data_IF_369572784148
#
_entry.id   IF_369572784148
#
_cell.length_a   1.000
_cell.length_b   1.000
_cell.length_c   1.000
_cell.angle_alpha   90.00
_cell.angle_beta   90.00
_cell.angle_gamma   90.00
#
_symmetry.space_group_name_H-M   'P 1'
#
loop_
_entity.id
_entity.type
_entity.pdbx_description
1 polymer ?
#
# COMPACT_ATOMS: atom_id res chain seq x y z
N UNK A 1 -17.10 17.66 8.70
CA UNK A 1 -17.50 18.74 7.32
C UNK A 1 -17.76 17.35 6.48
N UNK A 2 -18.35 17.09 5.21
CA UNK A 2 -18.60 16.04 4.41
C UNK A 2 -17.46 16.55 2.91
N UNK A 3 -17.05 15.51 2.57
CA UNK A 3 -16.19 15.35 1.79
C UNK A 3 -17.09 14.35 0.46
N UNK A 4 -16.69 14.90 -0.50
CA UNK A 4 -17.76 14.15 -1.87
C UNK A 4 -16.18 13.67 -2.36
N UNK A 5 -16.25 11.84 -2.92
CA UNK A 5 -15.06 10.96 -3.15
C UNK A 5 -15.01 11.14 -4.78
N UNK A 6 -14.47 10.78 -5.84
CA UNK A 6 -14.13 10.65 -7.21
C UNK A 6 -14.81 9.20 -6.99
N UNK A 7 -15.94 8.54 -7.97
CA UNK A 7 -15.66 7.29 -8.29
C UNK A 7 -14.89 6.39 -8.92
N UNK A 8 -13.66 6.14 -8.63
CA UNK A 8 -12.41 5.70 -9.20
C UNK A 8 -12.87 3.99 -9.23
N UNK A 9 -13.89 3.28 -8.56
CA UNK A 9 -14.78 2.05 -8.91
C UNK A 9 -15.48 1.78 -10.68
N UNK A 10 -16.19 3.08 -10.55
CA UNK A 10 -16.57 3.43 -11.75
C UNK A 10 -16.27 3.21 -13.19
N UNK A 11 -14.80 4.65 -12.83
CA UNK A 11 -14.08 5.11 -13.88
C UNK A 11 -13.09 3.73 -14.28
N UNK A 12 -12.68 3.38 -13.28
CA UNK A 12 -11.39 2.49 -13.57
C UNK A 12 -11.67 0.88 -14.88
N UNK A 13 -11.14 1.26 -15.61
CA UNK A 13 -10.66 0.31 -16.89
C UNK A 13 -10.46 -0.77 -16.88
N UNK A 14 -9.59 -0.78 -15.85
CA UNK A 14 -9.15 -2.44 -15.36
C UNK A 14 -9.83 -3.38 -14.46
N UNK A 15 -10.41 -4.48 -14.83
CA UNK A 15 -10.92 -5.58 -14.52
C UNK A 15 -10.23 -5.95 -12.62
N UNK A 16 -11.59 -5.68 -11.81
CA UNK A 16 -11.12 -6.31 -10.36
C UNK A 16 -11.33 -7.98 -10.70
N UNK A 17 -10.54 -8.53 -9.71
CA UNK A 17 -10.64 -9.46 -9.28
C UNK A 17 -10.03 -10.25 -7.49
N UNK A 18 -10.84 -11.21 -6.86
CA UNK A 18 -10.24 -11.76 -5.76
C UNK A 18 -10.02 -13.18 -6.07
N UNK A 19 -8.86 -13.40 -5.54
CA UNK A 19 -8.21 -14.57 -5.10
C UNK A 19 -9.37 -15.98 -5.18
N UNK A 20 -9.75 -16.97 -5.62
CA UNK A 20 -10.60 -17.84 -5.14
C UNK A 20 -10.48 -18.40 -3.89
N UNK A 21 -8.84 -18.77 -3.09
CA UNK A 21 -8.62 -18.86 -1.61
C UNK A 21 -7.94 -17.81 -1.05
N UNK A 22 -9.21 -16.28 -0.76
CA UNK A 22 -9.01 -15.46 -0.07
C UNK A 22 -8.78 -15.80 1.86
N UNK A 23 -10.07 -16.39 1.83
CA UNK A 23 -10.53 -16.99 2.75
C UNK A 23 -9.78 -17.71 3.70
N UNK A 24 -9.07 -19.17 2.83
CA UNK A 24 -7.91 -19.49 3.86
C UNK A 24 -6.69 -18.90 3.90
N UNK A 25 -6.09 -18.26 2.77
CA UNK A 25 -4.98 -17.19 3.37
C UNK A 25 -5.59 -16.21 4.27
N UNK A 26 -6.24 -15.51 4.30
CA UNK A 26 -6.02 -14.68 5.83
C UNK A 26 -6.22 -15.16 6.93
N UNK A 27 -7.18 -16.51 7.13
CA UNK A 27 -7.26 -17.16 8.46
C UNK A 27 -5.53 -18.08 8.66
N UNK A 28 -4.92 -18.38 8.15
CA UNK A 28 -3.60 -18.60 7.62
C UNK A 28 -2.87 -17.31 8.37
N UNK A 29 -2.54 -16.51 7.32
CA UNK A 29 -2.05 -14.86 8.02
C UNK A 29 -2.50 -14.69 9.48
N UNK A 30 -3.63 -13.90 9.30
CA UNK A 30 -4.01 -13.82 10.73
C UNK A 30 -3.98 -14.46 12.15
N UNK A 31 -3.64 -15.60 11.92
CA UNK A 31 -3.15 -16.70 13.08
C UNK A 31 -1.98 -16.58 13.24
N UNK A 32 -1.35 -17.00 11.93
CA UNK A 32 0.20 -16.64 11.70
C UNK A 32 1.00 -15.02 12.53
N UNK A 33 0.02 -13.77 12.14
CA UNK A 33 1.02 -12.87 12.85
C UNK A 33 0.52 -12.34 13.99
N UNK A 34 -0.98 -12.98 14.78
CA UNK A 34 -1.66 -13.13 16.14
C UNK A 34 -0.54 -14.16 16.70
N UNK A 35 0.83 -14.47 16.46
CA UNK A 35 1.55 -15.53 17.72
C UNK A 35 2.60 -15.03 17.85
N UNK A 36 2.87 -13.66 16.96
CA UNK A 36 4.04 -12.39 17.20
C UNK A 36 3.59 -11.71 18.46
N UNK A 37 2.14 -11.50 18.44
CA UNK A 37 2.12 -10.66 19.50
C UNK A 37 2.42 -9.09 19.24
N UNK A 38 2.45 -8.65 17.80
CA UNK A 38 2.95 -7.31 17.79
C UNK A 38 2.04 -6.40 18.30
N UNK A 39 1.07 -6.67 18.49
CA UNK A 39 0.02 -5.85 19.34
C UNK A 39 -1.05 -6.77 20.49
N UNK A 40 -1.30 -6.31 21.45
CA UNK A 40 -2.06 -6.60 22.40
C UNK A 40 -3.31 -5.77 22.54
N UNK A 41 -4.32 -6.76 23.26
CA UNK A 41 -5.69 -5.79 23.91
C UNK A 41 -6.30 -5.16 22.88
N UNK A 42 -7.06 -3.99 22.70
CA UNK A 42 -8.03 -3.27 21.90
C UNK A 42 -7.27 -2.79 20.18
N UNK A 43 -6.02 -2.83 20.55
CA UNK A 43 -5.19 -2.56 19.20
C UNK A 43 -4.78 -3.74 18.35
N UNK A 44 -4.79 -5.12 18.45
CA UNK A 44 -4.66 -6.34 17.78
C UNK A 44 -6.18 -6.61 17.70
N UNK A 45 -7.26 -6.48 18.38
CA UNK A 45 -8.48 -6.65 17.64
C UNK A 45 -8.58 -5.56 16.40
N UNK A 46 -8.15 -4.46 16.58
CA UNK A 46 -8.31 -3.79 15.67
C UNK A 46 -7.21 -4.20 14.17
N UNK A 47 -6.10 -4.48 14.77
CA UNK A 47 -5.22 -4.62 13.73
C UNK A 47 -6.08 -5.96 12.68
N UNK A 48 -6.83 -6.71 13.22
CA UNK A 48 -7.30 -8.26 12.74
C UNK A 48 -8.66 -7.84 12.09
N UNK A 49 -9.06 -6.81 12.29
CA UNK A 49 -10.55 -6.16 11.97
C UNK A 49 -10.60 -5.03 10.66
N UNK A 50 -9.23 -4.75 10.37
CA UNK A 50 -8.62 -4.48 8.99
C UNK A 50 -8.56 -5.31 8.02
N UNK A 51 -8.07 -6.18 8.10
CA UNK A 51 -8.01 -7.64 6.93
C UNK A 51 -7.09 -7.54 5.88
N UNK A 52 -6.16 -7.04 5.69
CA UNK A 52 -5.15 -6.83 5.03
C UNK A 52 -4.93 -7.25 4.15
N UNK A 53 -5.08 -8.88 4.55
CA UNK A 53 -5.04 -10.16 3.30
C UNK A 53 -5.75 -9.72 2.19
N UNK A 54 -7.13 -9.20 2.54
CA UNK A 54 -7.83 -8.86 1.46
C UNK A 54 -7.01 -8.04 0.09
N UNK A 55 -5.98 -7.52 0.29
CA UNK A 55 -5.43 -5.94 -0.69
C UNK A 55 -4.75 -7.27 -1.00
N UNK A 56 -3.73 -8.15 -0.58
CA UNK A 56 -2.76 -9.15 -1.03
C UNK A 56 -3.99 -10.37 -2.50
N UNK A 57 -4.99 -10.45 -2.12
CA UNK A 57 -5.96 -11.48 -2.57
C UNK A 57 -6.61 -10.30 -3.36
N UNK A 58 -6.72 -8.93 -3.77
CA UNK A 58 -7.66 -8.03 -4.93
C UNK A 58 -6.15 -7.88 -5.82
N UNK A 59 -5.39 -7.81 -5.60
CA UNK A 59 -4.18 -7.35 -6.21
C UNK A 59 -3.10 -8.37 -6.64
N UNK A 60 -3.69 -9.90 -6.56
CA UNK A 60 -2.95 -11.48 -6.74
C UNK A 60 -3.73 -12.29 -7.04
N UNK A 61 -4.98 -11.94 -7.68
CA UNK A 61 -6.10 -12.90 -8.19
C UNK A 61 -5.45 -13.66 -8.74
N UNK A 62 -4.51 -13.72 -9.40
CA UNK A 62 -4.22 -15.17 -10.06
C UNK A 62 -2.65 -15.70 -9.52
N UNK A 63 -2.16 -15.57 -8.42
CA UNK A 63 -1.12 -16.00 -7.76
C UNK A 63 -1.68 -17.60 -7.44
N UNK A 64 -0.86 -18.50 -7.35
CA UNK A 64 -0.52 -19.47 -6.78
C UNK A 64 -0.68 -19.49 -5.07
N UNK A 65 -1.36 -20.18 -4.72
CA UNK A 65 -1.79 -20.24 -3.11
C UNK A 65 -0.73 -19.91 -2.49
N UNK A 66 0.65 -20.52 -2.46
CA UNK A 66 2.02 -20.29 -1.55
C UNK A 66 2.05 -18.97 -2.02
N UNK A 67 2.64 -18.61 -3.04
CA UNK A 67 2.59 -17.10 -3.30
C UNK A 67 2.00 -16.02 -2.61
N UNK A 68 0.55 -16.13 -3.05
CA UNK A 68 -0.94 -15.17 -2.11
C UNK A 68 -0.30 -15.28 -0.52
N UNK A 69 0.07 -16.64 0.10
CA UNK A 69 0.16 -16.59 1.53
C UNK A 69 1.33 -15.88 1.70
N UNK A 70 2.61 -16.12 1.07
CA UNK A 70 3.86 -15.66 1.35
C UNK A 70 3.74 -13.70 1.30
N UNK A 71 2.98 -13.60 0.18
CA UNK A 71 2.56 -11.73 0.43
C UNK A 71 1.46 -11.45 1.45
N UNK A 72 0.43 -12.23 1.87
CA UNK A 72 -0.38 -11.83 3.22
C UNK A 72 0.46 -11.81 4.29
N UNK A 73 1.79 -12.85 4.68
CA UNK A 73 2.89 -12.48 6.01
C UNK A 73 3.47 -11.44 5.89
N UNK A 74 4.01 -11.35 4.24
CA UNK A 74 4.73 -10.06 4.54
C UNK A 74 4.07 -8.79 4.19
N UNK A 75 2.50 -8.74 3.83
CA UNK A 75 1.73 -7.46 3.97
C UNK A 75 1.76 -7.02 5.55
N UNK A 76 1.45 -8.10 6.42
CA UNK A 76 0.90 -7.90 7.35
C UNK A 76 2.31 -7.85 8.59
N UNK A 77 3.86 -8.10 7.70
CA UNK A 77 4.87 -7.46 8.40
C UNK A 77 5.25 -6.08 8.21
N UNK A 78 4.61 -5.75 7.12
CA UNK A 78 4.92 -3.85 6.36
C UNK A 78 3.95 -3.15 7.00
N UNK A 79 2.82 -3.60 7.56
CA UNK A 79 1.34 -2.90 8.28
C UNK A 79 1.73 -2.70 9.76
N UNK A 80 2.76 -3.90 10.21
CA UNK A 80 3.42 -3.75 11.92
C UNK A 80 4.52 -2.45 11.56
N UNK A 81 5.45 -2.83 10.71
CA UNK A 81 6.51 -1.64 10.23
C UNK A 81 5.55 -0.13 10.54
N UNK A 82 4.82 -0.17 9.35
CA UNK A 82 4.18 0.82 9.42
C UNK A 82 3.32 1.83 10.18
N UNK A 83 2.56 1.02 11.20
CA UNK A 83 2.18 1.41 12.37
C UNK A 83 3.05 1.54 13.59
N UNK A 84 4.30 0.79 13.58
CA UNK A 84 5.65 1.20 14.66
C UNK A 84 6.02 2.96 14.16
N UNK A 85 6.17 2.83 13.02
CA UNK A 85 6.75 4.31 12.23
C UNK A 85 6.07 5.51 12.32
N UNK A 86 4.83 5.24 12.15
CA UNK A 86 3.87 6.04 12.74
C UNK A 86 4.43 7.39 13.99
N UNK A 87 4.48 6.23 15.45
CA UNK A 87 5.01 6.56 16.53
C UNK A 87 6.35 7.44 16.56
N UNK A 88 7.17 7.15 15.88
CA UNK A 88 8.39 7.10 15.93
C UNK A 88 9.64 8.65 15.69
N UNK A 89 10.01 9.36 16.07
CA UNK A 89 10.88 10.33 14.89
C UNK A 89 11.76 9.74 14.02
N UNK A 90 12.39 10.86 13.12
CA UNK A 90 13.07 10.59 12.13
C UNK A 90 14.38 9.51 12.31
N UNK A 91 15.04 9.93 12.72
CA UNK A 91 16.00 8.80 13.21
C UNK A 91 15.57 7.57 14.08
N UNK A 92 14.57 7.56 15.09
CA UNK A 92 13.85 5.86 15.61
C UNK A 92 13.67 4.95 14.03
N UNK A 93 12.81 5.92 13.52
CA UNK A 93 12.15 5.23 12.17
C UNK A 93 13.20 4.81 11.09
N UNK A 94 14.88 5.22 11.46
CA UNK A 94 15.84 4.98 9.99
C UNK A 94 16.61 3.48 11.33
N UNK A 95 16.92 3.28 12.41
CA UNK A 95 16.83 2.53 13.46
C UNK A 95 16.21 1.05 13.07
N UNK A 96 14.85 1.35 13.15
CA UNK A 96 13.65 0.60 12.91
C UNK A 96 13.95 -0.35 11.60
N UNK A 97 14.35 0.71 10.50
CA UNK A 97 14.44 0.41 9.13
C UNK A 97 15.27 -0.42 8.61
N UNK A 98 16.52 0.03 9.00
CA UNK A 98 17.60 -0.72 9.23
C UNK A 98 18.20 -1.97 9.93
N UNK A 99 16.93 -2.07 10.95
CA UNK A 99 16.71 -3.52 11.79
C UNK A 99 15.87 -4.56 10.73
N UNK A 100 14.90 -3.68 9.83
CA UNK A 100 13.89 -4.64 9.24
C UNK A 100 14.45 -5.06 7.73
N UNK A 101 15.96 -4.23 7.51
CA UNK A 101 16.44 -4.30 6.03
C UNK A 101 17.54 -5.36 6.28
N UNK A 102 17.94 -5.58 7.49
CA UNK A 102 19.13 -6.67 7.65
C UNK A 102 18.04 -7.58 7.83
N UNK A 103 17.00 -7.92 8.34
CA UNK A 103 16.36 -9.29 8.79
C UNK A 103 15.47 -9.57 7.27
N UNK A 104 15.58 -8.83 6.48
CA UNK A 104 15.07 -9.23 4.58
C UNK A 104 16.38 -9.56 4.36
N UNK A 105 17.48 -9.41 4.45
CA UNK A 105 18.66 -9.75 4.19
C UNK A 105 19.10 -11.05 4.68
N UNK A 106 18.07 -11.70 5.72
CA UNK A 106 18.66 -12.92 6.09
C UNK A 106 19.42 -12.59 7.29
N UNK A 107 19.94 -11.29 8.18
CA UNK A 107 20.64 -10.87 9.07
C UNK A 107 19.57 -10.98 10.59
N UNK A 108 19.34 -11.95 11.04
CA UNK A 108 18.48 -11.67 12.25
C UNK A 108 19.26 -11.59 13.80
N UNK A 109 20.20 -11.11 13.88
CA UNK A 109 21.13 -10.47 15.18
C UNK A 109 20.40 -9.36 15.73
N UNK A 110 19.12 -8.54 14.97
CA UNK A 110 18.29 -7.75 16.00
C UNK A 110 17.38 -8.62 16.47
N UNK A 111 17.18 -8.08 18.16
CA UNK A 111 15.97 -9.26 18.41
C UNK A 111 14.69 -8.40 18.45
N UNK A 112 14.12 -8.25 17.67
CA UNK A 112 12.75 -7.73 17.40
C UNK A 112 11.64 -8.51 16.74
N UNK A 113 10.40 -8.10 17.19
CA UNK A 113 9.18 -8.68 16.41
C UNK A 113 9.09 -8.67 15.01
N UNK A 114 9.78 -7.27 14.16
CA UNK A 114 9.73 -7.63 13.31
C UNK A 114 10.83 -8.37 12.72
N UNK A 115 11.75 -8.98 13.03
CA UNK A 115 12.90 -9.77 12.81
C UNK A 115 12.11 -11.08 13.16
N UNK A 116 11.75 -11.18 13.84
CA UNK A 116 11.11 -12.71 14.06
C UNK A 116 10.12 -13.07 13.32
N UNK A 117 8.67 -12.33 12.39
CA UNK A 117 8.20 -11.58 11.44
C UNK A 117 8.70 -12.14 9.77
N UNK A 118 10.06 -11.28 9.76
CA UNK A 118 10.83 -11.53 8.69
C UNK A 118 11.55 -12.75 8.09
N UNK A 119 11.86 -13.36 9.39
CA UNK A 119 12.69 -14.28 9.62
C UNK A 119 11.32 -15.89 9.22
N UNK A 120 10.19 -15.64 9.53
CA UNK A 120 8.99 -16.59 9.18
C UNK A 120 8.66 -16.50 7.85
N UNK A 121 8.83 -15.06 7.29
CA UNK A 121 8.21 -14.45 5.86
C UNK A 121 8.76 -15.34 4.66
N UNK A 122 8.09 -16.17 4.20
CA UNK A 122 8.38 -17.04 2.94
C UNK A 122 9.14 -16.60 1.75
N UNK A 123 8.57 -15.58 1.40
CA UNK A 123 8.58 -14.30 0.38
C UNK A 123 9.70 -14.69 -1.00
N UNK A 124 10.86 -14.22 -0.64
CA UNK A 124 11.89 -14.27 -1.21
C UNK A 124 13.17 -15.43 -1.69
N UNK A 125 12.89 -15.96 -0.96
CA UNK A 125 13.95 -17.39 -0.66
C UNK A 125 13.89 -18.36 -2.18
N UNK A 126 12.37 -18.28 -2.69
CA UNK A 126 12.32 -19.16 -3.90
C UNK A 126 12.58 -17.85 -5.47
N UNK A 127 12.52 -17.05 -4.66
CA UNK A 127 12.39 -15.78 -6.42
C UNK A 127 13.83 -16.21 -6.68
N UNK A 128 13.80 -15.47 -8.18
CA UNK A 128 14.94 -15.53 -9.16
C UNK A 128 16.28 -14.78 -8.57
N UNK A 129 17.64 -14.96 -8.61
CA UNK A 129 18.40 -13.52 -8.14
C UNK A 129 17.87 -12.29 -7.89
N UNK A 130 17.43 -12.09 -9.75
CA UNK A 130 17.72 -10.58 -10.43
C UNK A 130 15.75 -10.10 -9.36
N UNK A 131 15.21 -11.29 -9.28
CA UNK A 131 13.98 -10.19 -8.31
C UNK A 131 14.26 -10.25 -6.73
N UNK A 132 15.34 -11.37 -5.84
CA UNK A 132 15.52 -10.43 -4.50
C UNK A 132 16.61 -9.31 -4.50
N UNK A 133 17.16 -9.17 -5.91
CA UNK A 133 18.14 -8.09 -5.86
C UNK A 133 17.04 -6.76 -5.72
N UNK A 134 16.25 -7.17 -6.70
CA UNK A 134 14.94 -5.56 -6.81
C UNK A 134 14.30 -5.41 -5.57
N UNK A 135 14.25 -6.42 -5.20
CA UNK A 135 12.98 -6.52 -3.93
C UNK A 135 14.01 -5.84 -2.95
N UNK A 136 15.01 -6.15 -2.63
CA UNK A 136 15.93 -5.56 -1.37
C UNK A 136 16.18 -4.07 -1.76
N UNK A 137 16.63 -3.86 -3.01
CA UNK A 137 16.43 -2.44 -3.39
C UNK A 137 15.55 -1.68 -2.98
N UNK A 138 13.95 -2.06 -3.69
CA UNK A 138 12.68 -1.61 -3.37
C UNK A 138 12.68 -1.18 -1.49
N UNK A 139 13.04 -2.25 -1.48
CA UNK A 139 12.85 -2.28 0.83
C UNK A 139 13.65 -0.89 1.09
N UNK A 140 15.12 -0.87 0.15
CA UNK A 140 16.02 0.32 1.01
C UNK A 140 15.55 1.36 0.55
N UNK A 141 14.98 1.46 -0.71
CA UNK A 141 14.88 3.09 -0.91
C UNK A 141 13.09 3.17 -0.20
N UNK A 142 12.21 2.08 0.08
CA UNK A 142 11.11 2.43 1.28
C UNK A 142 11.71 3.38 2.55
N UNK A 143 12.48 2.29 3.05
CA UNK A 143 12.62 2.40 4.42
C UNK A 143 13.30 3.85 4.59
N UNK A 144 14.17 4.74 3.45
CA UNK A 144 14.94 5.57 3.33
C UNK A 144 14.42 6.82 3.43
N UNK A 145 12.84 6.88 2.47
CA UNK A 145 11.87 7.40 2.36
C UNK A 145 10.65 7.60 3.41
N UNK A 146 10.44 6.39 4.32
CA UNK A 146 9.40 6.60 5.72
C UNK A 146 10.33 7.64 6.59
N UNK A 147 11.89 6.92 6.84
CA UNK A 147 12.68 7.71 7.82
C UNK A 147 12.33 9.44 7.08
N UNK A 148 12.73 9.52 5.78
CA UNK A 148 12.50 11.11 5.43
C UNK A 148 11.06 12.00 5.66
N UNK A 149 10.47 11.08 5.78
CA UNK A 149 8.57 11.70 5.71
C UNK A 149 8.35 11.55 7.67
N UNK A 150 9.10 10.75 8.24
CA UNK A 150 9.09 10.57 9.77
C UNK A 150 9.76 11.91 10.45
N UNK A 151 11.01 12.25 9.66
CA UNK A 151 11.34 14.00 9.88
C UNK A 151 10.88 14.85 10.04
N UNK A 152 10.20 14.81 8.75
CA UNK A 152 9.44 15.98 8.60
C UNK A 152 8.35 15.95 9.14
N UNK A 153 7.52 15.11 9.47
CA UNK A 153 6.38 14.91 10.44
C UNK A 153 7.40 15.60 11.99
N UNK A 154 8.38 15.35 12.18
CA UNK A 154 8.46 15.53 13.74
C UNK A 154 8.86 17.03 13.31
N UNK A 155 9.50 17.69 11.96
CA UNK A 155 9.36 19.29 12.04
C UNK A 155 8.47 19.80 11.51
N UNK A 156 7.49 19.11 11.48
CA UNK A 156 5.52 20.12 10.90
C UNK A 156 6.03 20.35 9.61
N UNK A 157 6.98 19.74 8.78
CA UNK A 157 7.30 20.80 7.64
C UNK A 157 6.24 20.00 6.42
N UNK A 158 5.41 20.66 5.69
CA UNK A 158 5.24 20.05 4.76
C UNK A 158 5.60 20.50 3.43
N UNK A 159 6.14 19.41 2.45
CA UNK A 159 6.59 19.63 1.08
C UNK A 159 5.72 20.40 0.57
N UNK A 160 5.68 21.01 -0.73
CA UNK A 160 4.95 21.35 -2.07
C UNK A 160 5.10 19.86 -2.81
N UNK A 161 4.03 20.32 -3.79
CA UNK A 161 3.38 19.32 -4.69
C UNK A 161 5.23 18.34 -5.42
N UNK A 162 5.85 18.77 -6.45
CA UNK A 162 6.79 18.25 -6.71
C UNK A 162 7.53 17.68 -5.88
N UNK A 163 8.28 18.37 -4.36
CA UNK A 163 8.70 17.69 -3.77
C UNK A 163 8.11 16.38 -3.02
N UNK A 164 6.99 16.76 -2.71
CA UNK A 164 5.74 15.53 -1.71
C UNK A 164 5.86 14.30 -2.90
N UNK A 165 5.38 14.76 -4.39
CA UNK A 165 5.57 13.78 -5.33
C UNK A 165 6.85 12.85 -5.57
N UNK A 166 7.69 13.47 -5.15
CA UNK A 166 9.44 12.22 -5.39
C UNK A 166 9.43 11.85 -4.22
N UNK A 167 8.71 11.97 -2.59
CA UNK A 167 9.33 11.75 -1.66
C UNK A 167 7.84 10.42 -1.53
N UNK A 168 6.46 10.99 -2.19
CA UNK A 168 5.66 9.92 -1.81
C UNK A 168 5.92 8.99 -2.90
N UNK A 169 6.71 8.69 -4.16
CA UNK A 169 6.88 7.27 -4.96
C UNK A 169 7.75 6.54 -3.84
N UNK A 170 8.31 7.04 -2.92
CA UNK A 170 9.25 6.21 -2.07
C UNK A 170 8.69 5.58 -0.69
N UNK A 171 7.77 6.35 -0.26
CA UNK A 171 7.32 5.85 0.97
C UNK A 171 6.05 5.66 0.84
N UNK A 172 5.51 5.38 -0.08
CA UNK A 172 4.04 4.50 -0.44
C UNK A 172 3.47 2.77 -0.45
N UNK A 173 4.72 2.30 -0.37
CA UNK A 173 4.99 1.34 0.21
C UNK A 173 4.82 0.03 -1.00
N UNK A 174 4.75 0.60 -2.13
CA UNK A 174 4.18 -0.51 -3.23
C UNK A 174 5.39 -0.99 -3.75
N UNK A 175 6.53 -0.18 -4.44
CA UNK A 175 7.12 -0.59 -5.00
C UNK A 175 8.25 -2.00 -4.45
N UNK A 176 8.22 -2.01 -3.16
CA UNK A 176 8.50 -3.72 -2.51
C UNK A 176 7.61 -4.74 -3.23
N UNK A 177 6.31 -4.57 -3.58
CA UNK A 177 4.99 -5.59 -3.65
C UNK A 177 5.28 -5.90 -5.65
N UNK A 178 5.87 -4.55 -6.37
CA UNK A 178 6.21 -4.08 -7.66
C UNK A 178 7.31 -5.55 -7.52
N UNK A 179 8.10 -5.29 -6.98
CA UNK A 179 9.52 -6.29 -7.56
C UNK A 179 9.23 -7.79 -7.05
N UNK A 180 8.10 -8.38 -6.11
CA UNK A 180 7.68 -9.54 -5.98
C UNK A 180 7.00 -9.72 -7.29
N UNK A 181 6.34 -9.43 -8.11
CA UNK A 181 5.36 -9.44 -8.93
C UNK A 181 6.70 -10.54 -10.18
N UNK A 182 7.70 -10.69 -9.79
CA UNK A 182 8.31 -11.37 -10.89
C UNK A 182 8.07 -12.89 -9.86
N UNK A 183 8.29 -12.97 -8.68
CA UNK A 183 8.23 -14.01 -7.36
C UNK A 183 6.86 -14.27 -8.06
N UNK A 184 6.29 -14.25 -8.07
CA UNK A 184 4.36 -14.32 -7.75
C UNK A 184 4.05 -15.04 -9.32
N UNK A 185 4.47 -15.29 -10.17
CA UNK A 185 4.09 -15.03 -11.36
C UNK A 185 5.43 -15.90 -11.98
N UNK A 186 6.29 -16.18 -11.29
CA UNK A 186 7.34 -17.19 -11.80
C UNK A 186 8.10 -16.09 -12.65
N UNK A 187 8.07 -15.29 -13.11
CA UNK A 187 9.01 -14.63 -14.37
C UNK A 187 10.17 -13.88 -13.51
N UNK A 188 11.43 -13.90 -14.88
CA UNK A 188 12.62 -13.67 -15.07
C UNK A 188 12.96 -12.34 -15.77
N UNK A 189 12.45 -11.51 -15.55
CA UNK A 189 12.92 -9.90 -16.85
C UNK A 189 13.88 -9.54 -16.75
N UNK A 190 14.54 -9.66 -18.21
CA UNK A 190 15.86 -9.52 -18.26
C UNK A 190 15.77 -7.54 -18.08
N UNK A 191 17.13 -7.32 -17.64
CA UNK A 191 17.33 -5.30 -17.22
C UNK A 191 17.12 -4.75 -18.23
N UNK A 192 17.26 -4.89 -20.11
CA UNK A 192 16.67 -4.24 -20.65
C UNK A 192 14.84 -4.06 -21.02
N UNK A 193 14.15 -4.95 -20.22
CA UNK A 193 12.86 -4.58 -20.63
C UNK A 193 12.72 -3.24 -18.73
N UNK A 194 13.56 -3.07 -17.70
CA UNK A 194 13.11 -2.50 -16.69
C UNK A 194 14.20 -0.82 -17.00
N UNK A 195 14.56 -0.97 -18.18
CA UNK A 195 15.83 0.27 -18.61
C UNK A 195 15.09 0.56 -19.97
N UNK A 196 13.89 0.20 -20.24
CA UNK A 196 13.31 0.81 -20.87
C UNK A 196 12.19 1.88 -21.11
N UNK A 197 12.56 2.83 -21.85
CA UNK A 197 11.52 4.01 -21.38
C UNK A 197 10.23 4.20 -20.80
N UNK A 198 9.61 3.10 -21.87
CA UNK A 198 7.95 2.86 -21.62
C UNK A 198 7.54 2.23 -20.50
N UNK A 199 8.38 1.04 -20.42
CA UNK A 199 8.61 0.13 -19.07
C UNK A 199 8.82 1.21 -17.76
N UNK A 200 9.86 1.59 -17.98
CA UNK A 200 10.05 2.90 -16.67
C UNK A 200 9.00 3.26 -16.27
N UNK A 201 8.31 4.15 -17.95
CA UNK A 201 6.60 4.79 -17.25
C UNK A 201 5.78 4.37 -16.78
N UNK A 202 5.57 3.11 -17.49
CA UNK A 202 4.72 2.46 -16.64
C UNK A 202 4.37 2.09 -14.94
N UNK A 203 5.80 1.77 -15.04
CA UNK A 203 6.29 1.05 -14.12
C UNK A 203 5.71 2.36 -12.59
N UNK A 204 6.39 3.97 -13.18
CA UNK A 204 6.22 4.68 -12.11
C UNK A 204 5.08 5.20 -12.34
N UNK A 205 3.97 5.03 -13.30
CA UNK A 205 2.51 5.45 -13.37
C UNK A 205 1.75 4.46 -12.28
N UNK A 206 2.11 3.02 -12.28
CA UNK A 206 1.57 2.32 -10.93
C UNK A 206 1.99 2.47 -10.00
N UNK A 207 2.86 2.97 -9.69
CA UNK A 207 3.22 3.13 -8.50
C UNK A 207 2.82 4.74 -7.77
N UNK A 208 2.26 5.73 -8.96
CA UNK A 208 1.64 6.91 -8.75
C UNK A 208 0.62 6.85 -8.26
N UNK A 209 -0.47 5.55 -9.06
CA UNK A 209 -1.62 5.34 -9.04
C UNK A 209 -1.99 4.90 -8.06
N UNK A 210 -1.19 3.91 -7.05
CA UNK A 210 -1.40 3.03 -6.01
C UNK A 210 -1.03 4.06 -4.69
N UNK A 211 -0.16 5.33 -4.94
CA UNK A 211 -0.13 6.03 -3.89
C UNK A 211 -1.05 7.22 -4.04
N UNK A 212 -1.56 7.71 -4.85
CA UNK A 212 -2.74 8.50 -4.99
C UNK A 212 -4.24 8.21 -4.63
N UNK A 213 -4.04 7.01 -4.61
CA UNK A 213 -5.52 6.56 -4.43
C UNK A 213 -5.63 6.50 -3.10
N UNK A 214 -4.25 5.59 -2.27
CA UNK A 214 -3.90 5.77 -0.54
C UNK A 214 -4.20 7.19 -0.74
N UNK A 215 -3.81 8.28 -0.83
CA UNK A 215 -3.96 9.28 -0.23
C UNK A 215 -5.34 10.10 -0.44
N UNK A 216 -6.40 9.93 -0.97
CA UNK A 216 -7.94 10.00 -1.16
C UNK A 216 -8.51 9.62 -0.32
N UNK A 217 -8.20 7.95 -0.57
CA UNK A 217 -9.16 7.39 0.62
C UNK A 217 -8.48 7.54 2.25
N UNK A 218 -7.38 7.85 2.76
CA UNK A 218 -6.57 7.56 3.78
C UNK A 218 -6.85 9.31 4.54
N UNK A 219 -7.12 9.89 3.64
CA UNK A 219 -6.93 11.58 4.14
C UNK A 219 -8.06 11.72 5.42
N UNK A 220 -8.89 11.02 5.59
CA UNK A 220 -9.75 11.40 6.78
C UNK A 220 -9.23 10.99 7.86
N UNK A 221 -8.95 9.75 7.97
CA UNK A 221 -8.12 9.18 8.78
C UNK A 221 -6.69 9.36 9.30
N UNK A 222 -6.40 9.95 8.49
CA UNK A 222 -4.92 10.54 8.39
C UNK A 222 -4.83 12.08 9.39
N UNK A 223 -5.66 12.58 8.82
CA UNK A 223 -6.10 13.84 9.42
C UNK A 223 -6.67 13.94 11.12
N UNK A 224 -7.66 13.12 11.23
CA UNK A 224 -7.68 12.22 12.66
C UNK A 224 -6.24 12.32 13.60
N UNK A 225 -5.92 11.59 13.01
CA UNK A 225 -4.35 11.31 13.47
C UNK A 225 -3.34 12.07 13.69
N UNK A 226 -3.48 13.79 12.68
CA UNK A 226 -2.38 14.34 12.88
C UNK A 226 -1.54 13.76 11.57
N UNK A 227 -1.67 12.59 10.51
CA UNK A 227 -0.70 12.20 10.37
C UNK A 227 -0.97 12.87 8.52
N UNK A 228 -1.75 13.60 8.70
CA UNK A 228 -2.05 14.40 7.15
C UNK A 228 -0.70 15.39 6.17
N UNK A 229 0.38 15.16 6.73
CA UNK A 229 1.07 15.89 6.43
C UNK A 229 1.62 15.68 5.53
N UNK A 230 1.58 14.47 4.94
CA UNK A 230 2.37 13.86 4.02
C UNK A 230 1.04 13.14 2.74
N UNK A 231 -0.07 14.06 2.96
CA UNK A 231 -1.09 13.32 2.01
C UNK A 231 -1.38 14.77 0.83
N UNK A 232 -1.56 13.84 -0.51
CA UNK A 232 -2.05 14.81 -1.41
C UNK A 232 -3.02 16.12 -1.46
N UNK A 233 -4.19 15.63 -0.85
CA UNK A 233 -5.29 16.84 -0.80
C UNK A 233 -4.62 17.56 0.40
N UNK A 234 -3.77 17.31 1.47
CA UNK A 234 -3.20 18.40 2.02
C UNK A 234 -2.21 19.37 1.66
N UNK A 235 -1.10 19.07 0.51
CA UNK A 235 -0.27 18.96 0.43
C UNK A 235 -0.73 20.13 -0.69
N UNK A 236 -2.29 19.93 -1.32
CA UNK A 236 -2.72 21.04 -2.18
C UNK A 236 -3.23 21.74 -1.34
N UNK A 237 -4.26 21.68 -0.50
CA UNK A 237 -4.94 22.68 0.08
C UNK A 237 -3.66 23.91 0.71
N UNK A 238 -2.62 23.36 0.82
CA UNK A 238 -1.52 24.72 1.63
C UNK A 238 -0.64 25.68 0.41
N UNK A 239 -0.93 24.58 -0.49
CA UNK A 239 0.21 24.95 -1.57
C UNK A 239 -0.57 26.10 -2.74
N UNK A 240 -1.61 25.39 -2.86
CA UNK A 240 -2.34 26.10 -4.00
C UNK A 240 -3.74 26.94 -3.39
N UNK A 241 -3.80 27.05 -2.06
CA UNK A 241 -4.69 27.51 -1.39
C UNK A 241 -6.40 26.68 -1.77
N UNK A 242 -6.27 25.68 -2.15
CA UNK A 242 -7.77 24.67 -2.28
C UNK A 242 -8.54 24.84 -1.10
N UNK A 243 -9.83 24.32 -1.23
CA UNK A 243 -10.71 24.09 -0.25
C UNK A 243 -10.29 22.25 -0.27
N UNK A 244 -11.02 21.67 0.60
CA UNK A 244 -10.63 20.33 0.59
C UNK A 244 -11.39 19.53 0.09
N UNK A 245 -12.91 20.23 -0.71
CA UNK A 245 -13.25 19.69 -1.89
C UNK A 245 -12.61 19.74 -3.40
N UNK A 246 -11.90 20.93 -3.45
CA UNK A 246 -11.33 21.16 -4.37
C UNK A 246 -10.18 20.71 -4.63
N UNK A 247 -9.77 20.30 -3.07
CA UNK A 247 -8.18 19.72 -3.52
C UNK A 247 -8.65 17.98 -3.97
N UNK A 248 -9.59 17.38 -3.49
CA UNK A 248 -10.41 16.17 -3.51
C UNK A 248 -10.20 16.03 -4.85
N UNK A 249 -11.41 17.01 -5.50
CA UNK A 249 -11.54 17.17 -7.19
C UNK A 249 -10.42 17.00 -7.77
N UNK A 250 -9.72 17.81 -7.57
CA UNK A 250 -7.90 17.46 -8.28
C UNK A 250 -7.41 16.44 -8.08
N UNK A 251 -7.60 16.07 -6.87
CA UNK A 251 -6.94 14.60 -6.56
C UNK A 251 -7.35 13.42 -8.09
N UNK A 252 -8.58 13.50 -7.86
CA UNK A 252 -9.11 12.74 -8.42
C UNK A 252 -9.17 12.90 -9.91
N UNK A 253 -9.25 14.08 -10.86
CA UNK A 253 -8.61 13.98 -11.91
C UNK A 253 -6.66 13.87 -11.98
N UNK A 254 -6.30 13.93 -11.39
CA UNK A 254 -4.53 13.28 -11.61
C UNK A 254 -4.35 12.13 -11.15
N UNK A 255 -5.68 11.42 -10.58
CA UNK A 255 -5.66 10.02 -10.81
C UNK A 255 -5.86 9.75 -12.26
N UNK A 256 -6.86 10.30 -12.64
CA UNK A 256 -7.76 9.62 -13.88
C UNK A 256 -6.67 9.70 -14.95
N UNK A 257 -5.62 10.92 -15.05
CA UNK A 257 -5.52 11.05 -15.63
C UNK A 257 -3.91 10.03 -15.95
N UNK A 258 -3.36 9.95 -14.93
CA UNK A 258 -2.58 8.73 -14.87
C UNK A 258 -3.01 7.44 -15.23
N UNK A 259 -4.46 7.29 -14.88
CA UNK A 259 -4.84 5.75 -15.60
C UNK A 259 -4.72 5.86 -17.04
N UNK A 260 -5.34 7.03 -17.95
CA UNK A 260 -5.14 7.52 -19.38
C UNK A 260 -4.16 7.29 -19.93
N UNK A 261 -2.97 7.60 -18.86
CA UNK A 261 -1.81 7.89 -19.53
C UNK A 261 -0.81 6.18 -19.05
N UNK A 262 -1.18 5.27 -18.68
CA UNK A 262 -0.71 4.26 -18.27
C UNK A 262 -1.67 3.36 -19.45
N UNK A 263 -2.67 3.49 -20.03
CA UNK A 263 -3.45 2.66 -20.74
C UNK A 263 -3.03 2.73 -22.45
N UNK A 264 -2.22 4.59 -22.38
CA UNK A 264 -1.48 5.05 -23.29
C UNK A 264 -0.35 4.05 -23.61
N UNK A 265 0.65 4.01 -22.44
CA UNK A 265 1.99 3.76 -22.36
C UNK A 265 2.05 1.77 -22.33
N UNK A 266 0.66 1.37 -21.94
CA UNK A 266 0.57 0.28 -22.20
C UNK A 266 0.74 -0.37 -23.92
N UNK A 267 0.10 0.24 -24.72
CA UNK A 267 -0.47 0.00 -26.14
C UNK A 267 1.25 0.55 -27.09
N UNK A 268 1.95 1.50 -26.28
CA UNK A 268 3.34 1.55 -26.62
C UNK A 268 4.51 0.66 -26.65
N UNK A 269 3.94 -0.48 -25.88
CA UNK A 269 5.03 -1.60 -25.10
C UNK A 269 5.86 -2.08 -26.56
N UNK A 270 7.29 -1.95 -26.51
CA UNK A 270 8.04 -2.29 -27.64
C UNK A 270 7.94 -4.25 -27.29
N UNK A 271 7.99 -5.10 -28.31
CA UNK A 271 8.91 -6.25 -28.63
C UNK A 271 9.89 -6.47 -27.95
N UNK A 272 10.10 -7.44 -27.62
CA UNK A 272 11.57 -7.94 -26.76
C UNK A 272 12.05 -9.20 -27.11
N UNK A 273 10.67 -10.22 -27.92
CA UNK A 273 11.08 -11.29 -28.42
C UNK A 273 9.38 -11.98 -27.87
N UNK A 274 8.79 -13.24 -28.50
CA UNK A 274 7.87 -13.57 -28.00
C UNK A 274 7.70 -13.96 -26.91
N UNK A 275 8.97 -14.95 -26.30
CA UNK A 275 8.95 -15.12 -25.07
C UNK A 275 8.79 -14.23 -23.69
N UNK A 276 9.86 -12.80 -24.15
CA UNK A 276 9.49 -12.04 -22.73
C UNK A 276 8.43 -10.92 -22.74
N UNK A 277 8.24 -11.00 -23.93
CA UNK A 277 7.12 -10.13 -24.27
C UNK A 277 5.70 -11.05 -23.33
N UNK A 278 5.25 -11.81 -23.43
CA UNK A 278 4.30 -12.46 -22.62
C UNK A 278 4.61 -12.41 -21.15
N UNK A 279 6.15 -12.34 -20.44
CA UNK A 279 6.02 -12.40 -19.10
C UNK A 279 5.98 -10.62 -18.78
N UNK A 280 6.49 -9.74 -19.75
CA UNK A 280 6.28 -7.98 -19.22
C UNK A 280 4.87 -8.15 -19.80
N UNK A 281 3.68 -8.36 -20.52
CA UNK A 281 2.01 -8.45 -20.37
C UNK A 281 1.76 -8.91 -19.14
N UNK A 282 2.07 -10.22 -18.61
CA UNK A 282 1.86 -10.69 -17.14
C UNK A 282 2.33 -9.58 -15.83
N UNK A 283 3.58 -9.10 -15.80
CA UNK A 283 3.93 -7.87 -15.36
C UNK A 283 3.25 -6.82 -15.49
N UNK A 284 2.88 -5.99 -16.58
CA UNK A 284 2.13 -4.96 -17.09
C UNK A 284 1.09 -5.13 -16.14
N UNK A 285 0.04 -6.41 -16.34
CA UNK A 285 -1.28 -6.60 -16.18
C UNK A 285 -0.79 -6.48 -14.19
N UNK A 286 -0.19 -7.34 -14.04
CA UNK A 286 0.25 -7.11 -12.01
C UNK A 286 -0.02 -5.43 -11.67
N UNK A 287 0.59 -4.57 -12.20
CA UNK A 287 0.67 -2.71 -12.03
C UNK A 287 -0.56 -2.83 -12.51
N UNK A 288 -1.28 -2.91 -13.26
CA UNK A 288 -2.84 -2.65 -13.40
C UNK A 288 -3.74 -2.84 -12.26
N UNK A 289 -3.54 -4.24 -12.10
CA UNK A 289 -4.28 -5.14 -10.89
C UNK A 289 -3.92 -4.45 -9.50
N UNK A 290 -2.79 -3.75 -9.19
CA UNK A 290 -2.36 -3.41 -7.98
C UNK A 290 -3.44 -1.73 -7.95
N UNK A 291 -3.38 -1.47 -8.99
CA UNK A 291 -4.36 0.01 -9.03
C UNK A 291 -5.61 -0.61 -8.27
N UNK A 292 -6.47 -1.19 -9.17
CA UNK A 292 -7.66 -1.22 -8.89
C UNK A 292 -8.60 -2.63 -7.78
N UNK A 293 -7.24 -3.57 -7.48
CA UNK A 293 -7.34 -3.80 -6.58
C UNK A 293 -7.31 -3.23 -5.33
N UNK A 294 -6.45 -1.73 -4.82
CA UNK A 294 -6.00 -1.05 -3.93
C UNK A 294 -7.34 -0.04 -4.04
N UNK A 295 -7.83 0.32 -5.00
CA UNK A 295 -9.38 0.95 -5.21
C UNK A 295 -10.17 0.31 -4.71
N UNK A 296 -10.31 -0.92 -4.52
CA UNK A 296 -11.59 -1.85 -4.47
C UNK A 296 -10.90 -1.64 -2.48
N UNK A 297 -10.34 -2.04 -2.49
CA UNK A 297 -9.71 -2.73 -0.85
C UNK A 297 -9.78 -1.37 -0.39
N UNK A 298 -9.16 -0.38 -0.37
CA UNK A 298 -9.62 1.17 0.25
C UNK A 298 -11.41 1.30 0.58
N UNK A 299 -12.02 0.99 0.00
CA UNK A 299 -13.77 0.73 -0.06
C UNK A 299 -13.92 -0.14 0.88
N UNK A 300 -13.69 -1.48 0.81
CA UNK A 300 -14.05 -2.92 1.61
C UNK A 300 -13.25 -2.37 2.73
N UNK A 301 -11.97 -2.28 2.73
CA UNK A 301 -11.38 -2.39 4.78
C UNK A 301 -12.01 -1.27 5.48
N UNK A 302 -12.20 -1.81 6.88
CA UNK A 302 -12.26 -0.79 8.12
C UNK A 302 -11.09 0.27 8.30
N UNK A 303 -10.11 0.01 7.67
CA UNK A 303 -9.09 0.79 7.89
C UNK A 303 -9.08 2.26 7.45
N UNK A 304 -9.81 3.02 6.10
CA UNK A 304 -10.35 4.17 6.12
C UNK A 304 -11.65 4.83 6.66
N UNK A 305 -12.84 4.36 6.42
CA UNK A 305 -14.05 4.83 7.14
C UNK A 305 -14.65 3.75 8.23
N UNK A 306 -13.98 2.80 8.98
CA UNK A 306 -14.36 2.41 9.75
C UNK A 306 -16.01 1.70 9.93
N UNK A 307 -16.38 1.53 10.92
CA UNK A 307 -18.27 1.65 10.57
C UNK A 307 -18.68 2.07 9.60
N UNK A 308 -18.36 3.32 9.26
CA UNK A 308 -19.71 3.84 7.77
C UNK A 308 -18.62 3.20 6.40
N UNK A 309 -17.85 2.24 6.39
CA UNK A 309 -17.30 2.08 5.16
C UNK A 309 -18.57 1.81 4.23
N UNK A 310 -19.99 0.85 4.62
CA UNK A 310 -20.84 0.56 3.81
C UNK A 310 -21.45 1.86 3.73
N UNK A 311 -21.49 2.40 3.97
CA UNK A 311 -22.79 3.94 3.99
C UNK A 311 -21.47 4.62 2.55
N UNK A 312 -19.53 5.27 3.05
CA UNK A 312 -18.88 5.22 2.05
C UNK A 312 -18.97 4.96 0.73
N UNK A 313 -18.99 3.76 0.65
CA UNK A 313 -18.67 3.03 -0.10
C UNK A 313 -20.05 2.83 -1.54
N UNK A 314 -21.07 3.07 -0.89
CA UNK A 314 -22.67 3.18 -1.50
C UNK A 314 -22.90 4.79 -1.93
N UNK A 315 -22.54 5.79 -1.10
CA UNK A 315 -22.69 6.93 -1.82
C UNK A 315 -21.52 7.91 -1.96
N UNK A 316 -20.13 7.45 -1.88
CA UNK A 316 -19.26 8.11 -2.14
C UNK A 316 -19.25 9.40 -0.85
N UNK A 317 -20.00 9.65 0.15
CA UNK A 317 -19.59 10.71 1.11
C UNK A 317 -18.90 10.32 1.92
N UNK A 318 -18.11 10.97 2.55
CA UNK A 318 -17.10 10.88 3.74
C UNK A 318 -17.56 11.71 4.59
N UNK A 319 -18.05 11.66 6.19
CA UNK A 319 -18.19 12.25 7.24
C UNK A 319 -16.38 12.81 7.21
N UNK A 320 -16.31 13.63 6.95
CA UNK A 320 -13.98 14.17 7.27
C UNK A 320 -14.23 14.15 9.10
N UNK A 321 -13.48 12.84 9.84
CA UNK A 321 -12.99 13.35 10.98
C UNK A 321 -12.27 14.45 11.36
N UNK A 322 -12.02 15.17 12.10
CA UNK A 322 -10.95 16.00 13.08
C UNK A 322 -10.40 15.38 14.28
N UNK A 323 -9.28 16.20 13.98
CA UNK A 323 -8.10 15.47 15.07
C UNK A 323 -8.72 15.40 16.68
N UNK A 324 -8.13 13.82 16.75
CA UNK A 324 -8.44 13.44 18.40
C UNK A 324 -10.04 12.66 18.10
N UNK A 325 -10.56 12.59 16.67
CA UNK A 325 -12.08 11.64 16.76
C UNK A 325 -11.63 10.29 17.16
N UNK A 326 -11.94 9.31 17.94
CA UNK A 326 -11.71 8.08 18.57
C UNK A 326 -11.74 6.90 17.54
N UNK A 327 -11.48 7.26 15.97
CA UNK A 327 -11.41 6.15 15.24
C UNK A 327 -11.24 4.82 15.33
N UNK A 328 -10.49 4.55 15.92
CA UNK A 328 -10.14 2.88 16.20
C UNK A 328 -10.93 2.19 17.26
N UNK A 329 -11.28 3.45 18.34
CA UNK A 329 -11.63 2.86 19.75
C UNK A 329 -13.37 2.80 19.17
N UNK A 330 -13.96 3.31 18.42
CA UNK A 330 -15.84 3.08 17.73
C UNK A 330 -15.74 1.91 17.00
N UNK A 331 -14.45 1.67 16.16
CA UNK A 331 -14.12 -0.06 15.56
C UNK A 331 -14.25 -1.12 16.44
N UNK A 332 -13.26 -0.83 17.59
CA UNK A 332 -13.53 -1.87 19.08
C UNK A 332 -14.70 -2.05 19.41
N UNK A 333 -15.44 -0.90 19.60
CA UNK A 333 -16.51 -0.68 20.55
C UNK A 333 -17.99 -1.93 19.79
N UNK A 334 -17.79 -1.09 18.69
CA UNK A 334 -18.86 -1.96 17.75
C UNK A 334 -18.63 -3.50 17.49
N UNK A 335 -17.04 -3.90 17.50
CA UNK A 335 -16.92 -5.34 17.83
C UNK A 335 -17.34 -6.34 18.93
N UNK A 336 -17.40 -5.56 19.62
CA UNK A 336 -17.30 -6.10 20.77
C UNK A 336 -19.21 -6.28 21.19
N UNK A 337 -19.61 -5.06 20.65
CA UNK A 337 -21.30 -5.25 20.86
C UNK A 337 -21.76 -6.25 19.81
N UNK A 338 -21.55 -6.55 18.69
CA UNK A 338 -21.47 -7.41 17.87
C UNK A 338 -20.99 -9.00 18.26
N UNK A 339 -20.25 -9.26 19.01
CA UNK A 339 -20.26 -10.61 20.11
C UNK A 339 -20.90 -10.89 21.09
N UNK A 340 -22.01 -9.49 21.75
CA UNK A 340 -23.10 -10.00 22.81
C UNK A 340 -23.86 -9.78 22.41
N UNK A 341 -24.32 -10.00 20.84
CA UNK A 341 -25.69 -9.90 20.37
C UNK A 341 -25.81 -11.25 19.54
#
# INVERSE_FOLDING_TARGET
MKLILPDLVSSCPFKQSVHPDYERARDESSAWTQRFGAFIGPKAVVFDIYNFELLMALTYPDAGYEELRACCDFNNLMFVYDIYSDQLGGEDVRELGDSLLKALSGDFSVDSVLTDMAKETRLVAKASPNCQKRFLARCMDFVAAVAKEAGLREDNHVLPINSYMTLRRGNCGVQPYFAILEYIHGLDLPEEVFENPVFTRLYWLGVELVALTNDLYSFSVERAKGLDGNNFISVAMGEKGMSMQEATDFLGKEIMLRVNQFSESWKEMPSFGEAVDKEVQIYISGLAKWHIGNVVWSLETPRYFGVERQEVKKTLVVDVKEPGDKFDSDLYENHLQRKRS
#
